data_IF_461595893620
#
_entry.id   IF_461595893620
#
_cell.length_a   1.000
_cell.length_b   1.000
_cell.length_c   1.000
_cell.angle_alpha   90.00
_cell.angle_beta   90.00
_cell.angle_gamma   90.00
#
_symmetry.space_group_name_H-M   'P 1'
#
loop_
_entity.id
_entity.type
_entity.pdbx_description
1 polymer ?
#
# COMPACT_ATOMS: atom_id res chain seq x y z
N UNK A 1 -3.96 14.32 14.67
CA UNK A 1 -3.04 14.01 15.05
C UNK A 1 -1.32 14.56 14.61
N UNK A 2 -1.09 13.88 13.49
CA UNK A 2 0.30 14.33 12.94
C UNK A 2 0.57 15.71 12.43
N UNK A 3 -0.79 16.42 11.99
CA UNK A 3 -0.51 17.42 10.95
C UNK A 3 -1.04 18.35 12.27
N UNK A 4 -1.60 18.37 13.22
CA UNK A 4 -2.25 19.42 13.88
C UNK A 4 -1.42 19.67 14.80
N UNK A 5 -0.58 18.93 15.69
CA UNK A 5 0.30 19.25 16.69
C UNK A 5 1.78 19.87 15.97
N UNK A 6 2.01 19.22 14.88
CA UNK A 6 3.08 20.23 13.75
C UNK A 6 2.59 21.79 13.43
N UNK A 7 1.04 22.00 12.98
CA UNK A 7 0.68 23.63 13.17
C UNK A 7 0.94 24.42 14.31
N UNK A 8 0.55 23.78 15.08
CA UNK A 8 0.33 24.25 16.78
C UNK A 8 2.33 24.44 16.77
N UNK A 9 3.17 23.93 16.84
CA UNK A 9 4.42 23.43 17.10
C UNK A 9 5.12 25.05 16.13
N UNK A 10 5.13 24.45 15.54
CA UNK A 10 5.73 24.98 14.27
C UNK A 10 4.93 26.26 13.56
N UNK A 11 3.99 26.77 13.04
CA UNK A 11 3.39 27.57 13.25
C UNK A 11 2.80 28.27 14.29
N UNK A 12 2.22 28.00 15.04
CA UNK A 12 1.97 29.06 15.97
C UNK A 12 3.35 29.30 17.06
N UNK A 13 4.09 28.58 17.38
CA UNK A 13 5.28 28.93 18.39
C UNK A 13 6.34 29.27 17.84
N UNK A 14 6.75 28.77 16.50
CA UNK A 14 8.07 28.88 16.33
C UNK A 14 9.14 27.77 16.85
N UNK A 15 8.71 26.31 17.14
CA UNK A 15 9.38 25.40 17.35
C UNK A 15 9.76 24.85 16.49
N UNK A 16 11.11 24.61 16.52
CA UNK A 16 12.05 23.74 15.19
C UNK A 16 11.27 22.34 16.02
N UNK A 17 10.62 21.69 14.69
CA UNK A 17 9.88 20.15 15.00
C UNK A 17 11.19 19.35 15.01
N UNK A 18 10.57 18.28 16.06
CA UNK A 18 11.98 17.15 15.98
C UNK A 18 12.03 16.63 14.70
N UNK A 19 13.74 15.61 14.37
CA UNK A 19 13.31 15.03 13.66
C UNK A 19 12.74 14.16 13.42
N UNK A 20 11.63 14.13 12.12
CA UNK A 20 10.63 13.50 11.88
C UNK A 20 10.92 12.73 10.54
N UNK A 21 11.13 10.87 10.38
CA UNK A 21 11.58 9.71 9.74
C UNK A 21 10.44 10.43 8.54
N UNK A 22 9.22 10.55 8.83
CA UNK A 22 8.57 10.76 7.53
C UNK A 22 8.40 12.09 7.18
N UNK A 23 8.84 12.97 7.29
CA UNK A 23 9.51 14.01 6.91
C UNK A 23 10.58 14.03 5.91
N UNK A 24 11.52 13.53 6.56
CA UNK A 24 12.75 13.35 5.81
C UNK A 24 12.42 12.20 4.75
N UNK A 25 11.64 11.10 4.79
CA UNK A 25 11.53 10.42 3.48
C UNK A 25 10.56 11.10 2.83
N UNK A 26 9.51 12.20 3.02
CA UNK A 26 8.94 12.93 1.88
C UNK A 26 9.91 14.18 1.14
N UNK A 27 10.74 14.34 2.07
CA UNK A 27 11.65 15.69 1.42
C UNK A 27 12.25 15.10 0.39
N UNK A 28 12.41 13.55 0.43
CA UNK A 28 13.51 12.83 -0.52
C UNK A 28 12.65 12.47 -1.86
N UNK A 29 12.66 13.34 -2.59
CA UNK A 29 12.00 13.47 -3.93
C UNK A 29 12.39 12.54 -5.04
N UNK A 30 11.75 12.51 -5.81
CA UNK A 30 12.44 11.62 -7.33
C UNK A 30 11.81 12.13 -8.47
N UNK A 31 12.69 11.90 -9.16
CA UNK A 31 12.62 12.29 -10.66
C UNK A 31 11.86 11.62 -11.53
N UNK A 32 10.56 11.63 -12.40
CA UNK A 32 10.26 10.42 -13.32
C UNK A 32 10.14 10.78 -14.83
N UNK A 33 10.15 9.70 -15.74
CA UNK A 33 10.47 10.27 -16.84
C UNK A 33 9.18 11.18 -17.47
N UNK A 34 9.48 12.01 -18.20
CA UNK A 34 7.93 12.54 -18.63
C UNK A 34 7.32 11.47 -19.30
N UNK A 35 7.13 10.69 -20.47
CA UNK A 35 6.62 9.81 -21.30
C UNK A 35 5.98 8.80 -19.98
N UNK A 36 6.12 8.62 -18.99
CA UNK A 36 6.11 7.85 -17.93
C UNK A 36 4.84 8.23 -17.23
N UNK A 37 5.39 9.70 -16.58
CA UNK A 37 4.31 10.76 -15.79
C UNK A 37 3.01 10.77 -16.52
N UNK A 38 2.85 11.55 -17.58
CA UNK A 38 2.23 11.65 -18.74
C UNK A 38 1.06 10.56 -19.04
N UNK A 39 1.57 9.47 -19.13
CA UNK A 39 0.60 8.16 -19.69
C UNK A 39 0.20 7.67 -17.90
N UNK A 40 1.02 8.13 -16.82
CA UNK A 40 -0.03 7.63 -15.83
C UNK A 40 -0.98 8.43 -15.25
N UNK A 41 -0.63 9.93 -14.96
CA UNK A 41 -1.67 10.65 -15.23
C UNK A 41 -3.04 10.47 -16.13
N UNK A 42 -2.72 10.48 -17.38
CA UNK A 42 -4.05 10.13 -17.70
C UNK A 42 -4.52 9.45 -17.91
N UNK A 43 -4.00 7.91 -17.77
CA UNK A 43 -4.56 6.85 -17.57
C UNK A 43 -4.92 6.23 -16.09
N UNK A 44 -4.83 6.98 -15.34
CA UNK A 44 -5.10 7.08 -14.14
C UNK A 44 -6.20 8.28 -13.56
N UNK A 45 -5.38 9.40 -13.34
CA UNK A 45 -6.23 10.20 -12.65
C UNK A 45 -7.40 10.83 -13.54
N UNK A 46 -6.67 10.85 -14.84
CA UNK A 46 -7.47 11.98 -15.75
C UNK A 46 -8.84 10.83 -16.13
N UNK A 47 -8.30 10.09 -16.59
CA UNK A 47 -9.18 9.06 -17.65
C UNK A 47 -9.81 7.75 -17.11
N UNK A 48 -9.05 7.59 -15.83
CA UNK A 48 -9.85 5.99 -15.39
C UNK A 48 -9.55 4.76 -16.41
N UNK A 49 -8.72 4.77 -17.36
CA UNK A 49 -8.50 3.86 -18.02
C UNK A 49 -8.39 2.62 -17.62
N UNK A 50 -7.29 2.02 -16.64
CA UNK A 50 -6.70 1.21 -16.25
C UNK A 50 -8.10 -0.02 -16.05
N UNK A 51 -9.05 0.04 -15.19
CA UNK A 51 -10.01 -0.23 -14.74
C UNK A 51 -11.03 -0.50 -15.80
N UNK A 52 -10.88 -0.06 -16.94
CA UNK A 52 -11.71 -0.30 -18.06
C UNK A 52 -11.14 -1.61 -19.46
N UNK A 53 -11.26 -2.70 -19.06
CA UNK A 53 -11.39 -3.64 -19.74
C UNK A 53 -10.71 -3.64 -21.23
N UNK A 54 -9.23 -3.65 -21.31
CA UNK A 54 -8.89 -3.74 -23.08
C UNK A 54 -8.73 -1.89 -23.55
N UNK A 55 -8.77 -0.97 -22.61
CA UNK A 55 -9.20 0.01 -23.03
C UNK A 55 -7.59 1.14 -22.72
N UNK A 56 -6.27 0.41 -22.24
CA UNK A 56 -4.96 0.74 -22.40
C UNK A 56 -4.23 -0.86 -22.75
N UNK A 57 -3.43 -0.16 -23.45
CA UNK A 57 -2.20 -1.46 -23.85
C UNK A 57 -0.87 -0.98 -23.18
N UNK A 58 -0.06 -2.20 -22.75
CA UNK A 58 0.89 -1.78 -22.46
C UNK A 58 2.11 -3.15 -22.58
N UNK A 59 3.26 -2.42 -23.23
CA UNK A 59 4.21 -3.59 -24.02
C UNK A 59 3.46 -4.66 -24.91
N UNK A 60 2.47 -3.49 -25.62
CA UNK A 60 1.60 -4.69 -26.92
C UNK A 60 1.01 -5.51 -26.45
N UNK A 61 0.35 -5.70 -25.32
CA UNK A 61 -0.50 -6.25 -24.74
C UNK A 61 -2.35 -4.87 -24.23
N UNK A 62 -3.70 -6.00 -24.28
CA UNK A 62 -4.19 -4.93 -23.79
C UNK A 62 -4.81 -5.12 -22.47
N UNK A 63 -4.28 -4.32 -21.35
CA UNK A 63 -4.86 -4.46 -20.49
C UNK A 63 -6.23 -4.69 -19.83
N UNK A 64 -6.31 -6.04 -19.15
CA UNK A 64 -7.55 -6.04 -17.88
C UNK A 64 -7.58 -7.13 -17.00
N UNK A 65 -7.42 -6.06 -15.96
CA UNK A 65 -7.47 -6.18 -14.70
C UNK A 65 -8.14 -7.34 -13.74
N UNK A 66 -9.21 -7.71 -14.61
CA UNK A 66 -10.10 -9.10 -14.16
C UNK A 66 -9.68 -10.44 -14.65
N UNK A 67 -8.57 -10.46 -15.50
CA UNK A 67 -7.74 -11.84 -15.78
C UNK A 67 -6.40 -12.00 -14.96
N UNK A 68 -6.31 -11.20 -13.53
CA UNK A 68 -5.22 -11.21 -12.31
C UNK A 68 -6.04 -12.44 -11.70
N UNK A 69 -5.45 -13.94 -12.19
CA UNK A 69 -6.03 -15.03 -11.31
C UNK A 69 -5.15 -15.70 -10.08
N UNK A 70 -4.84 -14.37 -9.35
CA UNK A 70 -4.20 -14.98 -8.53
C UNK A 70 -4.43 -14.19 -6.91
N UNK A 71 -4.39 -14.88 -5.49
CA UNK A 71 -4.83 -14.50 -4.52
C UNK A 71 -4.24 -13.46 -3.76
N UNK A 72 -5.46 -12.23 -3.50
CA UNK A 72 -4.51 -10.60 -3.43
C UNK A 72 -5.53 -10.06 -2.68
N UNK A 73 -4.31 -9.34 -1.17
CA UNK A 73 -4.45 -8.71 -0.19
C UNK A 73 -4.83 -7.54 -0.49
N UNK A 74 -5.47 -6.81 -0.59
CA UNK A 74 -5.76 -4.85 -0.46
C UNK A 74 -6.20 -4.65 0.63
N UNK A 75 -5.23 -3.64 0.82
CA UNK A 75 -5.32 -2.72 2.18
C UNK A 75 -5.43 -1.41 1.67
N UNK A 76 -6.11 -0.61 2.74
CA UNK A 76 -6.65 0.79 2.57
C UNK A 76 -6.38 1.52 3.84
N UNK A 77 -5.95 2.55 4.13
CA UNK A 77 -5.61 3.08 5.67
C UNK A 77 -7.86 4.18 5.57
N UNK A 78 -8.26 3.89 6.43
CA UNK A 78 -9.77 4.70 7.37
C UNK A 78 -9.42 6.47 6.93
N UNK A 79 -8.31 6.74 7.26
CA UNK A 79 -8.31 8.42 7.06
C UNK A 79 -7.00 9.00 6.07
N UNK A 80 -6.98 8.44 5.20
CA UNK A 80 -6.19 8.40 4.33
C UNK A 80 -6.97 9.19 3.15
N UNK A 81 -6.43 10.34 3.01
CA UNK A 81 -6.51 11.60 2.00
C UNK A 81 -6.06 11.48 0.63
N UNK A 82 -4.94 11.05 0.26
CA UNK A 82 -3.94 10.70 -0.82
C UNK A 82 -4.36 9.77 -1.13
N UNK A 83 -4.88 8.46 -0.61
CA UNK A 83 -6.01 7.17 -1.44
C UNK A 83 -7.09 7.28 -0.51
N UNK A 84 -8.13 7.70 -0.77
CA UNK A 84 -9.08 7.28 -0.20
C UNK A 84 -9.56 5.74 -0.04
N UNK A 85 -9.75 5.49 1.15
CA UNK A 85 -9.72 3.32 1.10
C UNK A 85 -11.07 2.91 0.11
N UNK A 86 -12.18 3.89 0.42
CA UNK A 86 -13.51 3.69 -0.58
C UNK A 86 -12.61 3.39 -2.41
N UNK A 87 -11.91 3.94 -2.46
CA UNK A 87 -10.87 4.24 -3.98
C UNK A 87 -10.35 2.83 -4.00
N UNK A 88 -9.63 2.62 -2.42
CA UNK A 88 -8.66 1.16 -2.58
C UNK A 88 -9.86 -0.08 -2.60
N UNK A 89 -10.98 0.17 -1.76
CA UNK A 89 -11.99 -1.20 -1.94
C UNK A 89 -12.50 -1.45 -3.26
N UNK A 90 -12.33 -0.38 -3.98
CA UNK A 90 -13.40 -0.68 -5.41
C UNK A 90 -12.25 -1.77 -6.53
N UNK A 91 -10.92 -2.05 -5.51
CA UNK A 91 -10.04 -3.12 -6.73
C UNK A 91 -10.81 -4.63 -6.22
N UNK A 92 -11.35 -4.55 -4.87
CA UNK A 92 -11.97 -6.35 -5.10
C UNK A 92 -13.46 -6.37 -5.96
N UNK A 93 -14.07 -5.12 -6.67
CA UNK A 93 -14.61 -5.15 -7.89
C UNK A 93 -14.08 -5.47 -8.91
N UNK A 94 -12.94 -5.01 -9.00
CA UNK A 94 -12.26 -4.55 -10.63
C UNK A 94 -11.60 -5.99 -10.76
N UNK A 95 -10.91 -6.68 -10.01
CA UNK A 95 -10.18 -7.98 -9.77
C UNK A 95 -10.84 -9.03 -9.87
N UNK A 96 -12.13 -9.43 -10.82
CA UNK A 96 -13.14 -10.12 -11.10
C UNK A 96 -11.95 -11.98 -10.77
N UNK A 97 -10.98 -12.08 -11.41
CA UNK A 97 -10.53 -13.29 -11.28
C UNK A 97 -9.63 -13.38 -10.33
N UNK A 98 -8.82 -12.21 -9.04
CA UNK A 98 -8.72 -12.70 -8.09
C UNK A 98 -9.67 -13.03 -6.82
N UNK A 99 -9.32 -13.88 -5.94
CA UNK A 99 -9.82 -14.26 -4.33
C UNK A 99 -9.48 -12.91 -3.58
N UNK A 100 -9.39 -11.70 -3.85
CA UNK A 100 -9.58 -10.60 -2.61
C UNK A 100 -9.66 -11.00 -1.18
N UNK A 101 -8.81 -10.20 -0.58
CA UNK A 101 -8.82 -10.31 1.00
C UNK A 101 -8.98 -8.70 1.40
N UNK A 102 -9.76 -7.65 2.07
CA UNK A 102 -10.18 -6.81 1.60
C UNK A 102 -9.41 -6.38 4.11
N UNK A 103 -8.75 -5.19 4.08
CA UNK A 103 -8.17 -5.21 5.43
C UNK A 103 -8.40 -3.51 5.75
N UNK A 104 -9.12 -2.69 6.47
CA UNK A 104 -8.98 -1.42 6.41
C UNK A 104 -8.03 -0.89 8.09
N UNK A 105 -7.02 -0.15 7.73
CA UNK A 105 -6.09 0.02 8.97
C UNK A 105 -6.58 1.41 9.31
N UNK A 106 -6.54 1.70 10.65
CA UNK A 106 -7.05 2.91 11.05
C UNK A 106 -5.55 4.31 10.96
N UNK A 107 -5.96 5.34 10.91
CA UNK A 107 -5.23 6.12 10.86
C UNK A 107 -5.04 6.86 8.99
N UNK A 108 -4.00 8.12 8.94
CA UNK A 108 -4.10 8.27 7.29
C UNK A 108 -2.78 7.75 6.57
N UNK A 109 -2.41 7.77 5.66
CA UNK A 109 -1.98 6.86 4.12
C UNK A 109 -0.32 6.74 5.20
N UNK A 110 0.40 7.25 5.84
CA UNK A 110 1.72 6.44 5.71
C UNK A 110 1.80 6.31 7.59
N UNK A 111 1.04 6.58 8.59
CA UNK A 111 0.58 6.51 10.05
C UNK A 111 -0.24 4.88 10.03
N UNK A 112 -1.13 4.78 9.12
CA UNK A 112 -2.05 3.62 9.35
C UNK A 112 -1.44 2.42 8.45
N UNK A 113 -0.65 2.83 7.40
CA UNK A 113 0.58 1.55 6.63
C UNK A 113 1.70 1.23 7.03
N UNK A 114 2.34 2.01 7.77
CA UNK A 114 3.64 1.51 8.81
C UNK A 114 2.73 1.98 10.32
N UNK A 115 2.19 0.69 10.63
CA UNK A 115 1.83 0.62 11.96
C UNK A 115 2.95 -0.58 12.58
N UNK A 116 3.75 -0.71 13.45
CA UNK A 116 4.67 -2.18 14.14
C UNK A 116 3.64 -2.35 15.12
N UNK A 117 3.38 -3.56 14.91
CA UNK A 117 2.73 -4.75 15.85
C UNK A 117 2.80 -4.41 17.47
N UNK A 118 4.74 -4.01 17.48
CA UNK A 118 5.32 -4.14 18.66
C UNK A 118 4.92 -2.77 19.50
N UNK A 119 4.34 -1.85 18.97
CA UNK A 119 3.85 -0.35 19.68
C UNK A 119 2.18 -0.81 19.68
N UNK A 120 1.78 -1.12 19.43
CA UNK A 120 0.60 -2.24 19.78
C UNK A 120 -0.35 -0.81 19.89
N UNK A 121 -0.13 0.18 18.79
CA UNK A 121 -1.25 1.06 18.79
C UNK A 121 -2.06 0.87 17.65
N UNK A 122 -3.11 1.71 17.78
CA UNK A 122 -4.71 1.99 16.60
C UNK A 122 -5.16 0.58 16.79
N UNK A 123 -5.61 0.19 15.80
CA UNK A 123 -6.79 -0.99 15.07
C UNK A 123 -6.63 -1.06 13.88
N UNK A 124 -7.23 -2.23 13.28
CA UNK A 124 -7.72 -2.23 12.03
C UNK A 124 -9.11 -3.35 11.81
N UNK A 125 -9.94 -2.73 10.70
CA UNK A 125 -11.07 -3.58 10.52
C UNK A 125 -10.62 -5.14 9.15
N UNK A 126 -11.31 -5.98 9.92
CA UNK A 126 -11.82 -7.17 8.92
C UNK A 126 -13.02 -7.63 9.15
N UNK A 127 -13.96 -8.02 7.66
CA UNK A 127 -14.69 -8.14 6.93
C UNK A 127 -14.99 -9.30 7.73
N UNK A 128 -16.50 -9.41 8.21
CA UNK A 128 -17.43 -10.57 9.48
C UNK A 128 -17.39 -12.15 8.31
N UNK A 129 -17.07 -12.00 6.78
CA UNK A 129 -17.51 -13.07 6.30
C UNK A 129 -16.04 -12.60 4.47
N UNK A 130 -15.97 -13.52 3.98
CA UNK A 130 -14.80 -13.62 2.92
C UNK A 130 -16.05 -12.95 1.52
N UNK A 131 -17.27 -12.02 2.06
CA UNK A 131 -17.68 -11.60 1.08
C UNK A 131 -17.39 -10.04 1.17
N UNK A 132 -17.20 -9.75 -0.59
CA UNK A 132 -17.31 -8.41 -0.91
C UNK A 132 -17.90 -7.64 -1.70
N UNK A 133 -19.46 -7.26 -0.44
CA UNK A 133 -20.30 -6.32 -1.45
C UNK A 133 -19.69 -5.05 -1.94
N UNK A 134 -20.73 -4.89 -3.01
CA UNK A 134 -20.55 -3.67 -4.16
C UNK A 134 -20.09 -2.45 -3.71
N UNK A 135 -20.63 -2.28 -2.57
CA UNK A 135 -20.30 -0.34 -1.82
C UNK A 135 -19.68 -0.48 -0.27
N UNK A 136 -18.46 0.13 -0.30
CA UNK A 136 -17.33 0.00 0.79
C UNK A 136 -18.31 -0.02 2.30
N UNK A 137 -19.03 0.78 2.08
CA UNK A 137 -20.12 0.87 3.01
C UNK A 137 -20.68 -0.33 3.81
N UNK A 138 -21.10 -0.89 2.98
CA UNK A 138 -21.84 -2.34 3.25
C UNK A 138 -20.85 -3.19 3.84
N UNK A 139 -19.87 -3.10 3.21
CA UNK A 139 -18.22 -4.18 3.87
C UNK A 139 -17.76 -3.09 4.84
N UNK A 140 -17.58 -2.12 5.13
CA UNK A 140 -17.66 -1.75 6.52
C UNK A 140 -18.56 -1.79 7.76
N UNK A 141 -20.09 -1.59 7.75
CA UNK A 141 -20.82 -2.05 8.70
C UNK A 141 -20.90 -3.52 9.15
N UNK A 142 -20.18 -4.30 8.48
CA UNK A 142 -20.16 -5.68 8.38
C UNK A 142 -18.87 -6.26 9.40
N UNK A 143 -17.54 -4.84 8.96
CA UNK A 143 -16.35 -5.71 9.92
C UNK A 143 -16.18 -5.14 10.57
N UNK A 144 -15.34 -6.31 11.36
CA UNK A 144 -15.39 -6.17 12.91
C UNK A 144 -13.93 -5.13 13.23
N UNK A 145 -13.79 -4.68 14.09
CA UNK A 145 -12.41 -3.83 14.32
C UNK A 145 -11.49 -4.59 15.44
N UNK A 146 -10.76 -4.76 15.10
CA UNK A 146 -9.37 -5.36 16.04
C UNK A 146 -8.33 -4.19 16.22
N UNK A 147 -7.79 -4.86 17.49
CA UNK A 147 -6.90 -3.61 18.57
C UNK A 147 -5.84 -4.09 17.77
N UNK A 148 -4.61 -3.13 17.62
CA UNK A 148 -3.27 -3.31 17.22
C UNK A 148 -3.10 -3.22 15.17
N UNK A 149 -2.01 -3.38 15.30
CA UNK A 149 -1.44 -3.42 13.62
C UNK A 149 -1.42 -4.46 12.84
N UNK A 150 -2.29 -4.49 11.67
CA UNK A 150 -3.00 -5.34 10.60
C UNK A 150 -1.73 -5.99 9.78
N UNK A 151 -0.40 -5.78 10.20
CA UNK A 151 0.68 -7.13 9.87
C UNK A 151 0.45 -8.27 9.97
N UNK A 152 0.16 -8.59 11.20
CA UNK A 152 -0.08 -9.91 11.74
C UNK A 152 -1.15 -10.11 10.92
N UNK A 153 -2.41 -9.60 10.64
CA UNK A 153 -3.20 -10.47 10.02
C UNK A 153 -2.90 -10.54 8.03
N UNK A 154 -1.75 -9.96 7.86
CA UNK A 154 -1.16 -10.26 6.07
C UNK A 154 -0.01 -11.17 6.80
N UNK A 155 0.72 -11.10 7.41
CA UNK A 155 1.39 -12.36 8.25
C UNK A 155 0.56 -14.08 7.89
N UNK A 156 0.24 -13.37 8.61
CA UNK A 156 -0.96 -15.03 8.64
C UNK A 156 -1.70 -15.21 7.38
N UNK A 157 -2.10 -14.36 6.70
CA UNK A 157 -2.79 -14.76 5.23
C UNK A 157 -1.34 -14.84 3.91
N UNK A 158 -0.10 -14.35 4.44
CA UNK A 158 0.83 -14.78 3.58
C UNK A 158 1.50 -16.13 3.90
N UNK A 159 1.41 -16.65 4.97
CA UNK A 159 2.23 -17.57 5.58
C UNK A 159 1.13 -18.89 4.71
N UNK A 160 -0.03 -18.82 4.43
CA UNK A 160 -0.62 -19.63 3.61
C UNK A 160 -0.44 -19.72 2.20
N UNK A 161 0.11 -18.79 1.40
CA UNK A 161 0.56 -19.21 0.22
C UNK A 161 2.00 -18.99 0.21
N UNK A 162 2.79 -19.05 1.44
CA UNK A 162 4.30 -19.07 1.36
C UNK A 162 4.69 -20.45 1.42
N UNK A 163 4.30 -21.71 0.79
CA UNK A 163 4.65 -23.00 0.67
C UNK A 163 5.59 -23.48 2.52
N UNK A 164 6.05 -24.40 2.10
CA UNK A 164 6.79 -25.21 3.60
C UNK A 164 8.05 -24.38 3.71
N UNK A 165 7.90 -24.07 4.99
CA UNK A 165 9.47 -23.90 5.65
C UNK A 165 10.45 -24.79 5.05
N UNK A 166 11.80 -24.05 4.94
CA UNK A 166 12.83 -24.40 4.38
C UNK A 166 14.16 -23.68 5.11
N UNK A 167 15.26 -24.32 5.46
CA UNK A 167 16.51 -23.76 5.82
C UNK A 167 16.68 -22.21 5.02
N UNK A 168 17.17 -21.50 5.93
CA UNK A 168 17.61 -20.27 5.57
C UNK A 168 18.94 -20.46 4.63
N UNK A 169 18.76 -19.61 3.33
CA UNK A 169 20.07 -19.89 2.61
C UNK A 169 21.46 -19.32 3.14
N UNK A 170 22.54 -19.69 3.20
CA UNK A 170 23.34 -19.55 4.14
C UNK A 170 24.33 -17.77 3.71
N UNK A 171 23.80 -17.61 2.20
CA UNK A 171 24.71 -16.71 1.11
C UNK A 171 23.34 -16.17 0.41
N UNK A 172 23.48 -14.71 0.34
CA UNK A 172 22.42 -13.59 -0.62
C UNK A 172 22.83 -14.29 -2.08
N UNK A 173 21.96 -14.47 -2.87
CA UNK A 173 22.24 -14.17 -4.48
C UNK A 173 22.30 -16.35 -4.76
N UNK A 174 22.87 -15.96 -6.03
CA UNK A 174 23.37 -17.49 -6.17
C UNK A 174 24.29 -17.97 -7.60
N UNK A 175 24.65 -18.22 -8.61
CA UNK A 175 25.66 -18.75 -9.15
C UNK A 175 25.70 -17.67 -10.43
N UNK A 176 24.43 -17.31 -10.93
CA UNK A 176 24.04 -15.87 -11.74
C UNK A 176 24.07 -14.55 -11.17
N UNK A 177 23.19 -14.87 -10.23
CA UNK A 177 23.51 -13.60 -9.58
C UNK A 177 23.90 -13.11 -8.59
N UNK A 178 25.37 -13.15 -8.01
CA UNK A 178 26.16 -12.80 -7.30
C UNK A 178 26.05 -11.27 -6.93
N UNK A 179 25.78 -11.04 -5.04
CA UNK A 179 25.93 -9.99 -4.45
C UNK A 179 26.86 -9.12 -5.36
N UNK A 180 26.51 -7.64 -5.12
CA UNK A 180 26.98 -6.60 -5.99
C UNK A 180 27.03 -5.58 -5.21
N UNK A 181 26.49 -5.07 -3.88
CA UNK A 181 27.00 -4.04 -3.09
C UNK A 181 26.07 -4.20 -1.69
N UNK A 182 26.79 -3.80 -0.71
CA UNK A 182 25.74 -3.85 0.74
C UNK A 182 24.18 -3.06 0.62
N UNK A 183 23.31 -3.79 1.31
CA UNK A 183 22.40 -2.91 1.21
C UNK A 183 22.27 -1.46 2.26
N UNK A 184 21.91 -0.53 2.17
CA UNK A 184 20.72 0.02 0.88
C UNK A 184 21.01 -0.14 -0.26
N UNK A 185 22.23 -0.32 -0.91
CA UNK A 185 22.81 0.22 -2.34
C UNK A 185 23.12 1.96 -2.59
N UNK A 186 22.73 1.95 -4.00
CA UNK A 186 23.64 3.62 -4.44
C UNK A 186 22.84 4.34 -4.95
N UNK A 187 21.64 3.39 -5.81
CA UNK A 187 20.41 4.20 -6.46
C UNK A 187 19.48 4.63 -5.33
N UNK A 188 18.96 4.07 -4.05
CA UNK A 188 18.39 4.86 -3.03
C UNK A 188 19.06 6.29 -2.53
N UNK A 189 20.03 6.60 -2.81
CA UNK A 189 21.11 7.67 -2.42
C UNK A 189 21.51 9.08 -3.51
N UNK A 190 20.48 8.57 -4.54
CA UNK A 190 20.60 9.39 -5.43
C UNK A 190 19.79 10.83 -5.37
N UNK A 191 20.06 11.85 -5.31
CA UNK A 191 19.51 13.24 -5.71
C UNK A 191 18.57 13.64 -6.59
N UNK A 192 17.27 14.19 -6.39
CA UNK A 192 16.39 14.21 -7.58
C UNK A 192 17.34 15.68 -8.50
#
# INVERSE_FOLDING_TARGET
>A
DLVWNYVVGNYLKGETPPPFDLLYWNSDSTNLPGPMYCWYLRNTYLENNLVKPGKTTVCGVPVDLGLIDAPTYVYGSKEDHIVPWDGAYRNTQVLKGAKCRFVLGASGHIAGVINPPEKKKRSHWIGASSSLPATPQAWLDKAKEHPGSWWPDWDAWLKSHAGKQVPAPKTPGNRQYKPTEPAPGRYVKQKA
#
